data_IF_933207119598
#
_entry.id   IF_933207119598
#
_cell.length_a   1.000
_cell.length_b   1.000
_cell.length_c   1.000
_cell.angle_alpha   90.00
_cell.angle_beta   90.00
_cell.angle_gamma   90.00
#
_symmetry.space_group_name_H-M   'P 1'
#
loop_
_entity.id
_entity.type
_entity.pdbx_description
1 polymer ?
#
# COMPACT_ATOMS: atom_id res chain seq x y z
N UNK A 1 8.71 22.01 -17.14
CA UNK A 1 7.47 21.92 -17.53
C UNK A 1 7.15 21.23 -18.63
N UNK A 2 7.78 21.74 -19.51
CA UNK A 2 7.40 20.48 -21.13
C UNK A 2 7.70 19.10 -20.98
N UNK A 3 9.43 19.29 -20.37
CA UNK A 3 9.25 17.62 -20.28
C UNK A 3 8.51 16.74 -19.33
N UNK A 4 8.11 16.85 -18.28
CA UNK A 4 7.02 16.63 -17.54
C UNK A 4 5.29 16.30 -18.22
N UNK A 5 4.97 17.02 -19.03
CA UNK A 5 4.09 17.05 -20.28
C UNK A 5 3.88 15.72 -20.73
N UNK A 6 5.23 15.61 -21.59
CA UNK A 6 5.87 14.72 -22.81
C UNK A 6 6.63 13.69 -22.29
N UNK A 7 7.42 13.70 -21.24
CA UNK A 7 8.38 12.32 -21.19
C UNK A 7 7.67 11.72 -19.61
N UNK A 8 7.31 12.51 -18.64
CA UNK A 8 7.57 11.68 -17.43
C UNK A 8 6.78 10.81 -16.82
N UNK A 9 7.00 9.66 -16.47
CA UNK A 9 6.80 8.87 -16.36
C UNK A 9 5.73 8.77 -14.71
N UNK A 10 4.96 7.61 -14.84
CA UNK A 10 4.20 7.73 -13.41
C UNK A 10 4.77 7.86 -12.21
N UNK A 11 5.82 7.51 -11.84
CA UNK A 11 6.91 7.39 -10.46
C UNK A 11 7.55 8.58 -10.72
N UNK A 12 7.57 9.59 -11.09
CA UNK A 12 8.29 10.77 -11.44
C UNK A 12 7.19 11.82 -10.76
N UNK A 13 6.04 11.74 -11.19
CA UNK A 13 4.99 12.67 -10.32
C UNK A 13 4.70 11.80 -8.94
N UNK A 14 4.91 10.54 -8.63
CA UNK A 14 4.98 10.24 -7.62
C UNK A 14 6.16 10.51 -6.57
N UNK A 15 7.62 10.70 -6.90
CA UNK A 15 8.80 11.67 -6.43
C UNK A 15 8.54 12.97 -6.12
N UNK A 16 7.28 13.79 -7.04
CA UNK A 16 6.92 14.65 -6.84
C UNK A 16 5.85 15.46 -5.62
N UNK A 17 5.27 14.16 -5.56
CA UNK A 17 4.76 14.21 -3.99
C UNK A 17 4.97 14.88 -2.81
N UNK A 18 6.32 14.85 -2.67
CA UNK A 18 7.59 15.35 -1.47
C UNK A 18 8.47 16.69 -1.78
N UNK A 19 8.30 16.68 -3.09
CA UNK A 19 8.81 18.30 -3.34
C UNK A 19 8.84 19.28 -2.61
N UNK A 20 9.29 19.68 -2.34
CA UNK A 20 9.65 20.98 -1.05
C UNK A 20 10.97 22.21 -1.52
N UNK A 21 10.33 23.40 -1.96
CA UNK A 21 11.47 24.61 -1.39
C UNK A 21 12.23 23.95 -0.33
N UNK A 22 13.71 24.02 -0.52
CA UNK A 22 14.40 24.03 0.95
C UNK A 22 15.61 25.24 0.56
N UNK A 23 16.48 25.45 -0.08
CA UNK A 23 17.16 26.39 -0.23
C UNK A 23 17.80 26.84 -1.66
N UNK A 24 18.21 27.81 -1.68
CA UNK A 24 18.49 28.65 -3.07
C UNK A 24 17.57 29.49 -3.30
N UNK A 25 17.18 29.66 -4.11
CA UNK A 25 16.35 30.90 -5.15
C UNK A 25 14.72 30.23 -4.93
N UNK A 26 14.43 31.22 -3.65
CA UNK A 26 13.12 30.55 -3.11
C UNK A 26 12.05 30.59 -4.17
N UNK A 27 12.38 31.57 -4.62
CA UNK A 27 11.15 32.27 -5.81
C UNK A 27 10.93 31.46 -6.94
N UNK A 28 11.84 31.04 -7.70
CA UNK A 28 12.20 29.95 -8.69
C UNK A 28 11.98 28.95 -7.81
N UNK A 29 12.01 28.38 -6.76
CA UNK A 29 11.82 27.29 -6.42
C UNK A 29 10.23 26.73 -6.19
N UNK A 30 10.09 27.68 -5.67
CA UNK A 30 7.97 27.89 -5.55
C UNK A 30 7.67 27.68 -7.08
N UNK A 31 7.91 28.97 -7.82
CA UNK A 31 7.68 28.56 -9.04
C UNK A 31 7.42 27.04 -9.64
N UNK A 32 8.35 26.52 -9.21
CA UNK A 32 8.59 25.10 -10.22
C UNK A 32 7.57 24.45 -9.18
N UNK A 33 7.46 24.26 -8.34
CA UNK A 33 6.57 23.35 -7.12
C UNK A 33 5.16 23.63 -7.94
N UNK A 34 4.52 25.36 -8.12
CA UNK A 34 3.27 25.53 -8.61
C UNK A 34 3.18 25.03 -9.68
N UNK A 35 4.04 25.11 -10.74
CA UNK A 35 3.90 24.66 -12.15
C UNK A 35 3.75 23.03 -12.52
N UNK A 36 4.70 22.43 -11.85
CA UNK A 36 4.29 20.64 -11.74
C UNK A 36 3.10 20.72 -10.78
N UNK A 37 2.76 20.90 -9.50
CA UNK A 37 1.82 20.22 -8.86
C UNK A 37 0.65 20.11 -9.29
N UNK A 38 -0.18 20.63 -10.52
CA UNK A 38 -1.35 20.87 -11.17
C UNK A 38 -1.04 19.20 -11.90
N UNK A 39 0.26 18.64 -12.28
CA UNK A 39 0.39 17.15 -13.16
C UNK A 39 0.78 16.26 -12.17
N UNK A 40 1.03 16.74 -11.21
CA UNK A 40 0.94 14.98 -9.88
C UNK A 40 -0.34 14.99 -9.68
N UNK A 41 -1.29 15.92 -9.35
CA UNK A 41 -2.61 15.70 -8.98
C UNK A 41 -3.52 14.62 -10.24
N UNK A 42 -3.23 15.37 -11.47
CA UNK A 42 -3.67 14.99 -12.65
C UNK A 42 -3.05 13.59 -12.80
N UNK A 43 -1.65 12.42 -12.70
CA UNK A 43 -1.32 11.97 -12.62
C UNK A 43 -1.58 10.61 -12.51
N UNK A 44 -2.77 10.50 -11.71
CA UNK A 44 -3.75 9.21 -11.42
C UNK A 44 -4.66 9.16 -12.71
N UNK A 45 -5.29 10.13 -13.31
CA UNK A 45 -6.02 9.81 -14.88
C UNK A 45 -5.39 9.27 -16.00
N UNK A 46 -4.03 8.76 -15.85
CA UNK A 46 -3.00 8.21 -17.09
C UNK A 46 -3.61 6.71 -16.82
N UNK A 47 -3.83 6.41 -18.02
CA UNK A 47 -4.27 4.89 -18.38
C UNK A 47 -2.92 3.79 -17.82
N UNK A 48 -3.15 2.86 -17.46
CA UNK A 48 -2.22 2.27 -16.30
C UNK A 48 -1.66 2.61 -15.15
N UNK A 49 -1.78 3.82 -14.46
CA UNK A 49 -1.27 4.71 -13.27
C UNK A 49 -1.37 3.89 -12.46
N UNK A 50 -2.29 2.82 -12.08
CA UNK A 50 -2.36 2.45 -11.07
C UNK A 50 -1.29 0.64 -11.45
N UNK A 51 -1.32 0.05 -12.21
CA UNK A 51 -0.25 -0.54 -12.40
C UNK A 51 1.02 -0.40 -12.95
N UNK A 52 1.11 0.73 -13.26
CA UNK A 52 2.81 1.35 -13.06
C UNK A 52 3.14 1.02 -11.76
N UNK A 53 2.33 2.29 -10.54
CA UNK A 53 3.29 2.19 -9.28
C UNK A 53 3.19 0.81 -8.80
N UNK A 54 2.40 -0.05 -9.37
CA UNK A 54 2.32 -1.79 -8.75
C UNK A 54 3.79 -2.34 -9.51
N UNK A 55 3.95 -1.95 -10.99
CA UNK A 55 5.36 -2.64 -11.29
C UNK A 55 6.18 -2.08 -10.34
N UNK A 56 6.47 -0.98 -9.98
CA UNK A 56 7.72 0.10 -9.79
C UNK A 56 7.79 -0.29 -8.17
N UNK A 57 6.59 -0.69 -7.43
CA UNK A 57 7.04 -1.17 -6.46
C UNK A 57 7.79 -2.80 -5.96
N UNK A 58 7.05 -3.22 -7.21
CA UNK A 58 7.55 -4.81 -7.71
C UNK A 58 8.93 -4.96 -7.85
N UNK A 59 9.63 -4.25 -8.67
CA UNK A 59 10.76 -3.88 -9.03
C UNK A 59 11.62 -3.37 -8.17
N UNK A 60 11.32 -2.41 -7.27
CA UNK A 60 11.78 -2.10 -6.28
C UNK A 60 12.47 -3.11 -4.85
N UNK A 61 11.41 -4.02 -4.81
CA UNK A 61 11.57 -4.88 -3.81
C UNK A 61 12.60 -6.23 -4.81
N UNK A 62 12.26 -6.63 -5.76
CA UNK A 62 13.19 -7.50 -7.07
C UNK A 62 14.64 -6.92 -7.06
N UNK A 63 14.65 -6.10 -6.63
CA UNK A 63 16.08 -5.08 -6.56
C UNK A 63 17.08 -5.22 -5.53
N UNK A 64 16.04 -5.80 -4.29
CA UNK A 64 17.17 -6.24 -3.36
C UNK A 64 17.30 -7.57 -3.63
N UNK A 65 18.65 -8.12 -2.94
CA UNK A 65 19.20 -9.13 -3.32
C UNK A 65 18.35 -9.71 -2.30
N UNK A 66 18.17 -11.27 -2.71
CA UNK A 66 17.64 -12.46 -1.50
C UNK A 66 18.14 -12.48 -0.10
N UNK A 67 19.22 -12.56 -0.02
CA UNK A 67 20.10 -12.76 1.06
C UNK A 67 19.81 -11.83 2.17
N UNK A 68 19.69 -10.38 1.57
CA UNK A 68 19.40 -9.08 2.08
C UNK A 68 18.07 -9.20 2.60
N UNK A 69 16.87 -9.38 2.02
CA UNK A 69 15.75 -9.27 2.08
C UNK A 69 14.80 -9.29 3.47
N UNK A 70 15.53 -10.04 4.53
CA UNK A 70 14.77 -10.14 5.36
C UNK A 70 15.28 -9.48 6.77
N UNK A 71 16.24 -8.86 6.08
CA UNK A 71 17.20 -7.32 6.88
C UNK A 71 16.88 -6.18 6.91
N UNK A 72 16.26 -5.97 5.34
CA UNK A 72 15.83 -4.49 4.61
C UNK A 72 15.25 -4.15 5.21
N UNK A 73 15.11 -2.84 6.23
CA UNK A 73 14.08 -2.18 6.77
C UNK A 73 13.22 -1.70 5.67
N UNK A 74 14.07 -1.05 4.71
CA UNK A 74 13.28 -0.27 3.81
C UNK A 74 12.66 -0.25 2.19
N UNK A 75 12.98 -1.04 1.97
CA UNK A 75 12.95 -1.79 0.38
C UNK A 75 12.31 -3.29 0.64
N UNK A 76 12.79 -3.75 1.41
CA UNK A 76 11.78 -5.04 2.20
C UNK A 76 10.77 -4.94 2.09
N UNK A 77 9.99 -6.36 2.49
CA UNK A 77 8.60 -6.39 2.36
C UNK A 77 8.15 -6.17 3.53
N UNK A 78 6.92 -5.51 4.15
CA UNK A 78 6.65 -5.14 5.22
C UNK A 78 7.58 -3.48 5.67
N UNK A 79 8.32 -2.69 4.64
CA UNK A 79 9.24 -2.18 5.30
C UNK A 79 8.67 -0.47 5.10
N UNK A 80 9.72 -0.22 5.26
CA UNK A 80 9.07 1.45 4.81
C UNK A 80 8.33 1.89 3.80
N UNK A 81 8.88 0.95 2.48
CA UNK A 81 8.35 1.53 1.53
C UNK A 81 7.00 1.55 0.85
N UNK A 82 6.70 0.15 1.38
CA UNK A 82 5.44 -0.58 1.73
C UNK A 82 4.30 0.78 2.22
N UNK A 83 4.23 1.01 3.43
CA UNK A 83 3.93 2.30 3.99
C UNK A 83 3.58 3.30 3.04
N UNK A 84 4.82 3.94 2.40
CA UNK A 84 5.07 5.40 1.95
C UNK A 84 4.61 4.94 0.55
N UNK A 85 4.69 3.81 0.06
CA UNK A 85 3.61 3.41 -1.36
C UNK A 85 2.68 3.31 -1.46
N UNK A 86 1.80 3.08 0.29
CA UNK A 86 0.50 2.69 -0.21
C UNK A 86 0.05 4.47 0.23
N UNK A 87 0.50 5.13 1.09
CA UNK A 87 0.06 6.43 1.36
C UNK A 87 -0.38 6.90 -0.09
N UNK A 88 1.31 7.30 -0.59
CA UNK A 88 1.45 7.91 -1.85
C UNK A 88 0.30 7.64 -2.86
N UNK A 89 0.05 6.12 -3.20
CA UNK A 89 -0.93 5.85 -4.22
C UNK A 89 -2.03 6.59 -4.08
N UNK A 90 -2.86 6.19 -2.44
CA UNK A 90 -4.28 6.90 -2.27
C UNK A 90 -3.90 8.59 -2.30
N UNK A 91 -3.40 9.01 -1.79
CA UNK A 91 -2.94 11.02 -2.29
C UNK A 91 -3.08 10.86 -3.83
N UNK A 92 -2.39 10.14 -4.64
CA UNK A 92 -2.58 10.42 -5.94
C UNK A 92 -4.03 10.26 -6.25
N UNK A 93 -4.57 9.32 -6.08
CA UNK A 93 -5.82 8.86 -6.54
C UNK A 93 -7.10 9.95 -6.26
N UNK A 94 -7.01 10.09 -4.81
CA UNK A 94 -7.95 11.03 -4.44
C UNK A 94 -7.71 12.41 -4.01
N UNK A 95 -6.30 12.77 -3.78
CA UNK A 95 -6.15 14.19 -3.92
C UNK A 95 -5.85 15.42 -5.18
N UNK A 96 -6.44 14.44 -6.26
CA UNK A 96 -7.22 15.80 -6.93
C UNK A 96 -8.11 16.23 -6.92
N UNK A 97 -9.23 15.89 -6.08
CA UNK A 97 -10.79 15.86 -5.55
C UNK A 97 -10.93 16.19 -4.25
N UNK A 98 -9.53 15.76 -3.59
CA UNK A 98 -9.55 16.31 -1.91
C UNK A 98 -8.24 16.88 -1.87
N UNK A 99 -7.94 18.44 -1.78
CA UNK A 99 -6.86 18.94 -1.16
C UNK A 99 -6.48 18.97 -0.06
N UNK A 100 -7.23 18.29 0.62
CA UNK A 100 -6.82 18.49 2.14
C UNK A 100 -5.47 17.27 2.15
N UNK A 101 -5.30 16.40 0.93
CA UNK A 101 -4.60 15.22 1.02
C UNK A 101 -3.08 15.65 0.50
N UNK A 102 -3.00 16.81 -0.11
CA UNK A 102 -2.18 17.00 -0.49
C UNK A 102 -1.04 17.84 0.19
N UNK A 103 -0.68 16.60 0.85
CA UNK A 103 0.61 17.27 1.99
C UNK A 103 1.92 16.01 2.22
N UNK A 104 2.89 16.73 2.60
CA UNK A 104 4.38 16.15 2.33
C UNK A 104 4.82 15.16 2.72
N UNK A 105 4.02 15.10 4.47
CA UNK A 105 4.31 14.12 5.42
C UNK A 105 3.74 12.73 5.63
N UNK A 106 4.65 11.69 5.80
CA UNK A 106 3.33 10.31 5.44
C UNK A 106 2.43 10.08 6.28
N UNK A 107 3.25 10.20 7.97
CA UNK A 107 2.21 10.57 8.83
C UNK A 107 0.99 11.34 8.74
N UNK A 108 1.07 12.51 8.17
CA UNK A 108 -0.04 13.86 8.20
C UNK A 108 -0.63 13.00 6.89
N UNK A 109 0.01 12.68 6.11
CA UNK A 109 -1.36 12.01 5.02
C UNK A 109 -1.97 10.95 5.54
N UNK A 110 -1.40 10.10 6.59
CA UNK A 110 -2.12 8.59 6.76
C UNK A 110 -3.20 9.06 7.69
N UNK A 111 -3.28 10.66 8.37
CA UNK A 111 -4.75 11.13 9.31
C UNK A 111 -5.10 12.01 8.15
N UNK A 112 -4.64 12.53 7.37
CA UNK A 112 -5.90 13.27 6.09
C UNK A 112 -6.82 12.19 5.29
N UNK A 113 -6.48 11.11 5.11
CA UNK A 113 -6.60 9.60 4.32
C UNK A 113 -8.09 9.20 5.46
N UNK A 114 -7.74 9.13 7.08
CA UNK A 114 -8.56 8.71 7.61
C UNK A 114 -9.98 9.55 8.12
N UNK A 115 -9.61 11.14 8.44
CA UNK A 115 -10.52 12.01 7.89
C UNK A 115 -11.34 12.34 6.60
N UNK A 116 -10.74 12.31 5.64
CA UNK A 116 -11.69 11.57 4.58
C UNK A 116 -12.40 10.66 3.82
N UNK A 117 -11.94 9.70 5.27
CA UNK A 117 -12.56 8.74 5.12
C UNK A 117 -12.25 7.27 3.95
N UNK A 118 -11.01 7.54 3.96
CA UNK A 118 -10.60 6.82 2.52
C UNK A 118 -9.58 5.28 3.29
N UNK A 119 -9.34 5.49 4.05
CA UNK A 119 -8.50 4.18 5.21
C UNK A 119 -9.38 4.29 6.48
N UNK A 120 -9.61 3.11 6.96
CA UNK A 120 -10.61 3.05 8.25
C UNK A 120 -9.15 3.40 9.57
N UNK A 121 -9.68 3.99 10.24
CA UNK A 121 -8.59 4.67 11.40
C UNK A 121 -8.24 4.02 12.72
N UNK A 122 -8.65 2.44 12.49
CA UNK A 122 -7.98 1.79 13.14
C UNK A 122 -6.70 0.65 12.15
N UNK A 123 -6.83 0.90 10.98
CA UNK A 123 -5.75 0.32 10.10
C UNK A 123 -4.91 1.37 10.52
N UNK A 124 -5.00 2.37 9.91
CA UNK A 124 -4.05 3.87 9.67
C UNK A 124 -3.31 3.49 11.39
N UNK A 125 -3.86 3.87 12.44
CA UNK A 125 -3.29 3.40 13.80
C UNK A 125 -1.94 2.90 13.69
N UNK A 126 -2.31 1.59 13.35
CA UNK A 126 -1.24 0.33 13.22
C UNK A 126 -0.07 0.38 12.49
N UNK A 127 -0.52 1.48 10.70
CA UNK A 127 0.68 1.63 10.20
C UNK A 127 1.17 2.94 10.41
N UNK A 128 0.61 3.69 11.30
CA UNK A 128 1.06 5.10 11.70
C UNK A 128 2.53 4.31 12.83
N UNK A 129 2.21 3.23 13.95
CA UNK A 129 2.78 3.13 14.83
C UNK A 129 4.13 2.42 14.42
N UNK A 130 3.83 1.20 13.44
CA UNK A 130 4.90 0.34 12.62
C UNK A 130 5.65 1.60 11.95
N UNK A 131 5.40 2.30 11.21
CA UNK A 131 6.16 2.79 10.47
C UNK A 131 6.92 4.27 10.88
N UNK A 132 6.76 4.86 12.18
CA UNK A 132 7.47 5.60 13.32
C UNK A 132 8.64 4.40 13.91
N UNK A 133 7.74 3.37 13.53
CA UNK A 133 9.43 2.26 14.58
C UNK A 133 10.20 2.00 13.66
N UNK A 134 9.84 1.76 12.82
CA UNK A 134 10.71 1.53 11.78
C UNK A 134 11.88 2.33 11.05
N UNK A 135 10.91 3.65 11.21
CA UNK A 135 11.99 4.99 10.62
C UNK A 135 12.51 5.38 11.98
N UNK A 136 12.19 4.57 13.54
CA UNK A 136 13.40 5.16 14.31
C UNK A 136 14.39 4.12 14.19
N UNK A 137 14.17 2.84 14.02
CA UNK A 137 15.21 1.79 13.82
C UNK A 137 16.27 2.69 12.63
N UNK A 138 15.69 2.80 11.30
CA UNK A 138 16.89 3.19 10.37
C UNK A 138 17.52 4.60 10.85
N UNK A 139 17.05 5.44 11.19
CA UNK A 139 17.71 6.59 11.81
C UNK A 139 18.73 6.07 13.16
N UNK A 140 18.43 5.47 14.05
CA UNK A 140 19.52 4.55 14.71
C UNK A 140 20.61 3.84 14.05
N UNK A 141 20.09 3.32 13.06
CA UNK A 141 21.31 2.37 12.42
C UNK A 141 22.28 3.37 11.45
N UNK A 142 21.70 4.22 10.87
CA UNK A 142 22.03 5.24 10.00
C UNK A 142 22.95 6.22 11.14
N UNK A 143 22.54 6.91 12.39
CA UNK A 143 23.34 7.96 13.04
C UNK A 143 24.52 6.96 13.80
N UNK A 144 24.40 5.53 13.85
CA UNK A 144 25.34 4.39 14.73
C UNK A 144 26.59 4.81 14.16
N UNK A 145 26.74 4.59 12.79
CA UNK A 145 28.32 5.01 12.28
C UNK A 145 28.59 6.78 10.96
N UNK A 146 27.03 7.15 11.03
CA UNK A 146 27.04 8.05 9.93
C UNK A 146 26.88 7.46 8.86
N UNK A 147 26.61 6.45 8.65
CA UNK A 147 26.53 5.95 7.26
C UNK A 147 24.57 5.46 6.75
N UNK A 148 24.98 5.93 5.63
CA UNK A 148 23.60 5.42 4.83
C UNK A 148 23.39 3.99 4.95
N UNK A 149 22.69 3.84 5.57
CA UNK A 149 22.03 2.14 5.36
C UNK A 149 20.65 2.14 6.23
N UNK A 150 19.95 0.77 5.54
CA UNK A 150 18.44 0.26 6.08
C UNK A 150 18.67 -1.09 6.53
N UNK A 151 19.94 -1.85 6.38
CA UNK A 151 20.01 -2.75 6.88
C UNK A 151 20.10 -3.31 8.47
N UNK A 152 19.59 -4.12 8.73
CA UNK A 152 19.24 -4.81 9.69
C UNK A 152 21.42 -5.39 10.32
N UNK A 153 21.54 -5.24 11.79
CA UNK A 153 22.10 -6.29 11.62
C UNK A 153 22.47 -7.74 11.11
N UNK A 154 23.51 -8.89 11.10
CA UNK A 154 23.48 -9.49 9.88
C UNK A 154 23.01 -11.14 11.28
N UNK A 155 22.14 -12.02 10.53
CA UNK A 155 22.25 -12.99 11.38
C UNK A 155 23.11 -13.63 12.03
N UNK A 156 22.93 -13.86 13.62
CA UNK A 156 23.80 -13.75 14.56
C UNK A 156 25.30 -12.88 15.02
N UNK A 157 24.38 -11.64 14.99
CA UNK A 157 24.90 -10.64 15.22
C UNK A 157 24.78 -10.28 16.51
N UNK A 158 24.58 -10.83 17.74
CA UNK A 158 23.74 -10.30 18.68
C UNK A 158 24.33 -9.11 19.60
N UNK A 159 25.76 -8.68 19.22
CA UNK A 159 26.11 -7.45 19.97
C UNK A 159 25.21 -5.92 19.02
N UNK A 160 25.39 -6.26 18.13
CA UNK A 160 24.76 -5.81 17.03
C UNK A 160 22.95 -5.20 16.97
N UNK A 161 22.43 -6.20 17.66
CA UNK A 161 20.85 -6.02 17.83
C UNK A 161 20.52 -5.69 19.10
N UNK A 162 21.68 -6.20 19.99
CA UNK A 162 21.38 -6.04 21.56
C UNK A 162 21.57 -4.46 22.24
N UNK A 163 22.56 -3.73 20.84
CA UNK A 163 23.29 -2.22 20.93
C UNK A 163 21.51 -1.75 20.18
N UNK A 164 20.97 -2.62 18.86
CA UNK A 164 19.90 -1.87 18.13
C UNK A 164 17.88 -1.59 19.31
N UNK A 165 18.25 -2.67 20.27
CA UNK A 165 17.79 -3.11 20.77
C UNK A 165 17.00 -1.48 22.24
N UNK A 166 18.40 -1.38 22.83
CA UNK A 166 18.68 -0.90 23.55
C UNK A 166 18.30 1.04 22.52
N UNK A 167 19.19 0.96 21.39
CA UNK A 167 18.15 2.11 20.81
C UNK A 167 17.66 2.18 20.40
N UNK A 168 16.70 1.87 20.48
CA UNK A 168 15.01 1.86 20.30
C UNK A 168 14.49 1.89 21.16
N UNK A 169 14.89 1.71 22.39
CA UNK A 169 14.33 1.95 24.04
C UNK A 169 13.47 0.56 25.00
N UNK A 170 14.31 -0.71 24.03
CA UNK A 170 13.76 -2.15 24.12
C UNK A 170 14.78 -2.40 25.30
N UNK A 171 14.04 -2.62 26.67
CA UNK A 171 14.70 -3.62 27.61
C UNK A 171 13.98 -5.00 27.57
N UNK A 172 15.27 -5.68 28.46
CA UNK A 172 14.82 -7.05 29.12
C UNK A 172 13.86 -6.68 29.53
N UNK A 173 12.55 -7.86 29.61
CA UNK A 173 11.66 -7.98 30.51
C UNK A 173 11.48 -9.26 30.95
N UNK A 174 11.67 -9.78 32.33
CA UNK A 174 11.42 -11.25 32.88
C UNK A 174 12.71 -11.89 32.28
N UNK A 175 12.08 -13.24 31.16
CA UNK A 175 13.09 -14.06 30.51
C UNK A 175 12.76 -14.18 29.22
N UNK A 176 12.48 -12.50 28.94
CA UNK A 176 12.80 -11.96 27.49
C UNK A 176 13.97 -11.26 27.16
N UNK A 177 14.71 -11.72 26.35
CA UNK A 177 16.09 -10.95 26.33
C UNK A 177 15.74 -9.53 25.05
N UNK A 178 16.52 -8.63 25.26
CA UNK A 178 16.11 -6.62 24.50
C UNK A 178 15.84 -7.51 22.96
N UNK A 179 17.13 -8.18 22.36
CA UNK A 179 17.27 -8.73 20.85
C UNK A 179 15.93 -9.56 20.65
N UNK A 180 15.53 -10.47 21.23
CA UNK A 180 14.71 -11.32 20.69
C UNK A 180 13.10 -10.29 21.23
N UNK A 181 12.96 -9.64 21.51
CA UNK A 181 11.64 -8.57 22.09
C UNK A 181 11.88 -7.89 20.53
N UNK A 182 13.11 -7.12 20.30
CA UNK A 182 12.83 -6.45 19.04
C UNK A 182 12.48 -7.66 18.14
N UNK A 183 12.98 -8.51 17.96
CA UNK A 183 12.99 -9.84 16.81
C UNK A 183 11.46 -10.04 16.23
N UNK A 184 11.09 -10.32 17.62
CA UNK A 184 9.10 -10.13 17.63
C UNK A 184 8.65 -8.97 17.16
N UNK A 185 9.10 -8.06 18.06
CA UNK A 185 8.01 -6.76 17.56
C UNK A 185 7.99 -6.60 16.21
N UNK A 186 9.73 -6.52 15.09
CA UNK A 186 10.04 -6.56 13.86
C UNK A 186 8.77 -7.29 13.34
N UNK A 187 9.11 -8.63 13.49
CA UNK A 187 8.23 -9.41 12.88
C UNK A 187 6.64 -9.28 12.67
N UNK A 188 6.03 -9.00 13.83
CA UNK A 188 5.27 -8.63 13.89
C UNK A 188 4.65 -7.47 13.18
N UNK A 189 5.15 -5.91 13.36
CA UNK A 189 4.74 -4.69 12.51
C UNK A 189 5.17 -5.19 11.08
N UNK A 190 6.01 -6.05 10.49
CA UNK A 190 6.34 -6.23 9.39
C UNK A 190 5.50 -7.02 8.39
N UNK A 191 4.75 -8.09 9.66
CA UNK A 191 3.84 -8.80 8.55
C UNK A 191 2.66 -7.66 8.56
N UNK A 192 2.32 -6.81 9.89
CA UNK A 192 0.84 -6.37 9.56
C UNK A 192 0.88 -4.67 8.98
N UNK A 193 1.97 -4.66 8.49
CA UNK A 193 2.33 -3.42 7.06
C UNK A 193 2.21 -3.92 5.95
N UNK A 194 2.94 -5.36 5.32
CA UNK A 194 2.57 -6.19 4.74
C UNK A 194 0.93 -6.77 4.30
N UNK A 195 0.05 -6.38 4.97
CA UNK A 195 -1.46 -6.99 4.74
C UNK A 195 -2.16 -5.80 4.38
N UNK A 196 -1.45 -4.65 5.47
CA UNK A 196 -2.44 -3.27 5.00
C UNK A 196 -1.79 -2.93 3.59
N UNK A 197 -0.29 -3.04 3.36
CA UNK A 197 -0.16 -2.64 1.79
C UNK A 197 -1.33 -2.92 0.83
N UNK A 198 -1.00 -4.56 1.37
CA UNK A 198 -1.66 -5.45 -0.14
C UNK A 198 -3.58 -4.88 -0.13
N UNK A 199 -3.64 -4.85 0.65
CA UNK A 199 -5.34 -4.53 1.35
C UNK A 199 -5.41 -2.99 0.58
N UNK A 200 -4.52 -2.35 0.81
CA UNK A 200 -4.44 -0.45 0.79
C UNK A 200 -4.01 -0.34 -1.31
N UNK A 201 -3.20 -1.36 -1.59
CA UNK A 201 -2.81 -0.96 -3.23
C UNK A 201 -4.00 -1.81 -3.97
N UNK A 202 -4.76 -2.90 -3.66
CA UNK A 202 -5.77 -3.18 -4.49
C UNK A 202 -7.44 -2.12 -4.51
N UNK A 203 -7.20 -1.64 -3.01
CA UNK A 203 -8.59 -0.90 -3.09
C UNK A 203 -9.03 -0.48 -4.41
N UNK A 204 -8.30 1.09 -4.51
CA UNK A 204 -8.18 1.89 -5.71
C UNK A 204 -8.35 0.85 -7.45
N UNK A 205 -7.79 -0.27 -7.27
CA UNK A 205 -8.20 -1.23 -8.60
C UNK A 205 -9.51 -1.70 -8.21
N UNK A 206 -10.13 -1.91 -7.11
CA UNK A 206 -11.57 -2.45 -6.44
C UNK A 206 -12.64 -1.27 -6.80
N UNK A 207 -12.40 -0.41 -6.72
CA UNK A 207 -13.21 0.91 -6.94
C UNK A 207 -13.07 1.21 -8.44
N UNK A 208 -11.89 1.07 -8.85
CA UNK A 208 -12.08 1.57 -10.96
C UNK A 208 -12.69 0.50 -11.42
N UNK A 209 -12.69 -0.58 -11.01
CA UNK A 209 -13.46 -2.14 -11.67
C UNK A 209 -14.83 -1.64 -11.43
N UNK A 210 -15.30 -0.69 -9.91
CA UNK A 210 -16.89 -0.72 -9.52
C UNK A 210 -17.24 0.43 -10.61
N UNK A 211 -16.03 1.22 -11.12
CA UNK A 211 -16.82 2.15 -12.09
C UNK A 211 -16.99 2.08 -13.70
N UNK A 212 -16.23 0.98 -13.77
CA UNK A 212 -16.22 0.74 -15.14
C UNK A 212 -16.96 -0.76 -15.62
N UNK A 213 -17.41 -0.37 -16.82
CA UNK A 213 -18.26 -1.14 -17.21
C UNK A 213 -18.05 -2.53 -17.57
N UNK A 214 -18.51 -3.35 -17.75
CA UNK A 214 -18.26 -5.12 -18.08
C UNK A 214 -16.89 -5.16 -19.17
N UNK A 215 -17.20 -4.05 -19.88
CA UNK A 215 -15.97 -4.47 -21.34
C UNK A 215 -14.58 -4.36 -20.32
N UNK A 216 -14.77 -3.62 -19.48
CA UNK A 216 -12.90 -3.53 -18.85
C UNK A 216 -12.63 -4.22 -17.46
N UNK A 217 -13.19 -5.51 -17.81
CA UNK A 217 -12.80 -6.58 -16.99
C UNK A 217 -12.18 -7.69 -17.73
N UNK A 218 -11.13 -6.89 -19.02
CA UNK A 218 -10.58 -7.17 -19.40
C UNK A 218 -8.72 -7.14 -19.24
N UNK A 219 -8.91 -6.79 -17.81
CA UNK A 219 -7.64 -6.75 -17.01
C UNK A 219 -7.31 -7.89 -16.99
N UNK A 220 -6.10 -8.07 -17.07
CA UNK A 220 -5.45 -9.55 -17.41
C UNK A 220 -6.46 -10.85 -16.10
N UNK A 221 -6.43 -11.97 -16.57
CA UNK A 221 -6.62 -12.89 -15.57
C UNK A 221 -5.86 -12.87 -14.30
N UNK A 222 -4.22 -12.96 -14.48
CA UNK A 222 -2.94 -13.19 -13.78
C UNK A 222 -2.74 -12.15 -12.93
N UNK A 223 -3.55 -10.56 -13.32
CA UNK A 223 -3.27 -9.63 -12.55
C UNK A 223 -4.20 -9.73 -11.19
N UNK A 224 -5.49 -9.90 -11.85
CA UNK A 224 -7.03 -10.38 -10.72
C UNK A 224 -6.72 -11.68 -9.81
N UNK A 225 -5.96 -12.69 -10.35
CA UNK A 225 -5.95 -13.68 -9.56
C UNK A 225 -4.72 -13.43 -8.35
N UNK A 226 -3.23 -12.52 -8.87
CA UNK A 226 -2.99 -12.51 -7.75
C UNK A 226 -3.19 -11.48 -6.74
N UNK A 227 -4.33 -10.86 -7.13
CA UNK A 227 -5.57 -9.67 -6.01
C UNK A 227 -5.39 -10.54 -5.31
N UNK A 228 -6.26 -11.28 -5.75
CA UNK A 228 -7.05 -11.99 -4.38
C UNK A 228 -6.32 -13.43 -3.83
N UNK A 229 -5.28 -13.78 -4.40
CA UNK A 229 -4.41 -13.95 -3.92
C UNK A 229 -3.75 -13.35 -2.05
N UNK A 230 -3.33 -11.92 -2.53
CA UNK A 230 -3.10 -11.15 -1.79
C UNK A 230 -4.04 -11.06 -0.76
N UNK A 231 -5.08 -11.23 -0.81
CA UNK A 231 -6.47 -10.79 0.15
C UNK A 231 -6.81 -12.40 0.51
N UNK A 232 -5.79 -12.95 0.69
CA UNK A 232 -6.03 -14.74 1.46
C UNK A 232 -6.78 -15.84 0.53
N UNK A 233 -7.09 -15.64 -0.33
CA UNK A 233 -8.25 -16.55 -1.55
C UNK A 233 -7.21 -17.41 -1.58
N UNK A 234 -7.41 -18.72 -1.13
CA UNK A 234 -6.86 -20.13 -1.68
C UNK A 234 -6.70 -20.67 -2.74
N UNK A 235 -7.94 -20.34 -3.62
CA UNK A 235 -8.36 -20.32 -4.99
C UNK A 235 -8.48 -19.11 -5.85
N UNK A 236 -7.52 -18.05 -6.11
CA UNK A 236 -7.76 -16.99 -6.56
C UNK A 236 -8.50 -17.01 -8.48
N UNK A 237 -7.88 -18.25 -8.60
CA UNK A 237 -8.60 -18.55 -9.76
C UNK A 237 -10.56 -18.48 -10.14
N UNK A 238 -10.95 -19.28 -9.07
CA UNK A 238 -12.16 -19.81 -9.15
C UNK A 238 -12.42 -18.48 -8.37
N UNK A 239 -12.05 -17.75 -7.42
CA UNK A 239 -12.74 -16.53 -6.90
C UNK A 239 -12.56 -15.51 -8.06
N UNK A 240 -11.80 -15.17 -8.76
CA UNK A 240 -12.04 -14.65 -10.45
C UNK A 240 -13.47 -15.06 -11.20
N UNK A 241 -13.63 -16.44 -11.09
CA UNK A 241 -14.99 -16.67 -11.75
C UNK A 241 -16.32 -16.66 -11.34
N UNK A 242 -16.14 -16.37 -9.63
CA UNK A 242 -17.07 -16.18 -9.20
C UNK A 242 -17.57 -14.58 -8.92
N UNK A 243 -16.31 -13.68 -9.32
CA UNK A 243 -16.35 -12.22 -9.45
C UNK A 243 -17.02 -12.14 -10.70
N UNK A 244 -16.38 -12.59 -12.09
CA UNK A 244 -17.00 -12.42 -13.00
C UNK A 244 -18.45 -12.72 -13.49
N UNK A 245 -19.11 -14.00 -13.01
CA UNK A 245 -20.39 -14.07 -12.92
C UNK A 245 -21.27 -13.15 -11.47
N UNK A 246 -20.93 -12.63 -11.03
CA UNK A 246 -21.63 -11.96 -9.94
C UNK A 246 -21.89 -10.76 -10.84
N UNK A 247 -20.77 -9.57 -11.55
CA UNK A 247 -20.84 -8.44 -12.32
C UNK A 247 -21.39 -8.99 -14.01
N UNK A 248 -21.62 -9.99 -14.12
CA UNK A 248 -22.03 -10.44 -15.85
C UNK A 248 -23.10 -10.52 -16.00
N UNK A 249 -24.06 -10.51 -14.31
CA UNK A 249 -25.64 -10.83 -14.34
C UNK A 249 -26.29 -9.34 -15.08
N UNK A 250 -27.24 -9.43 -15.24
CA UNK A 250 -28.39 -8.05 -16.34
C UNK A 250 -27.58 -6.80 -15.33
N UNK A 251 -27.45 -5.62 -16.51
CA UNK A 251 -27.02 -4.36 -16.45
C UNK A 251 -27.06 -3.80 -15.17
N UNK A 252 -28.14 -3.82 -14.47
CA UNK A 252 -28.70 -3.31 -13.38
C UNK A 252 -28.00 -3.52 -12.29
N UNK A 253 -28.06 -4.88 -11.69
CA UNK A 253 -27.67 -5.95 -10.77
C UNK A 253 -26.33 -5.69 -11.44
N UNK A 254 -25.42 -5.91 -12.02
CA UNK A 254 -23.91 -5.74 -12.21
C UNK A 254 -23.20 -4.60 -11.57
N UNK A 255 -24.28 -3.44 -11.50
CA UNK A 255 -24.05 -2.30 -11.33
C UNK A 255 -24.13 -2.08 -9.79
N UNK A 256 -25.11 -2.78 -9.22
CA UNK A 256 -25.47 -3.18 -7.88
C UNK A 256 -24.23 -3.63 -7.26
N UNK A 257 -23.79 -4.98 -7.79
CA UNK A 257 -22.75 -5.79 -7.36
C UNK A 257 -21.54 -5.24 -7.53
N UNK A 258 -21.02 -4.52 -8.35
CA UNK A 258 -19.48 -3.70 -8.72
C UNK A 258 -19.99 -3.03 -7.25
N UNK A 259 -20.84 -1.91 -6.96
CA UNK A 259 -20.87 -1.12 -5.53
C UNK A 259 -21.00 -1.67 -4.44
N UNK A 260 -21.19 -3.18 -4.38
CA UNK A 260 -20.95 -3.67 -3.21
C UNK A 260 -19.56 -4.80 -2.92
N UNK A 261 -18.84 -4.49 -3.96
CA UNK A 261 -18.03 -5.84 -4.22
C UNK A 261 -16.34 -5.40 -3.26
N UNK A 262 -16.20 -4.12 -3.36
CA UNK A 262 -15.36 -3.15 -2.47
C UNK A 262 -14.97 -3.79 -0.46
N UNK A 263 -16.54 -3.58 -0.32
CA UNK A 263 -17.00 -4.01 0.81
C UNK A 263 -17.04 -5.14 1.36
N UNK A 264 -17.51 -5.88 0.34
CA UNK A 264 -17.84 -7.62 0.56
C UNK A 264 -16.30 -8.19 0.24
N UNK A 265 -15.34 -7.71 -0.54
CA UNK A 265 -14.09 -8.06 -0.39
C UNK A 265 -12.90 -7.86 0.93
N UNK A 266 -13.38 -6.74 1.23
CA UNK A 266 -12.97 -6.74 2.55
C UNK A 266 -13.21 -7.78 3.54
N UNK A 267 -14.70 -7.44 3.93
CA UNK A 267 -15.10 -8.22 5.30
C UNK A 267 -14.82 -9.96 4.77
N UNK A 268 -14.31 -10.42 3.54
CA UNK A 268 -13.86 -11.73 3.02
C UNK A 268 -12.67 -11.78 3.48
N UNK A 269 -12.08 -11.19 3.59
CA UNK A 269 -10.01 -11.06 3.68
C UNK A 269 -9.93 -10.80 5.13
N UNK A 270 -10.96 -10.52 5.75
CA UNK A 270 -11.10 -11.02 7.51
C UNK A 270 -11.62 -11.92 7.59
N UNK A 271 -12.45 -12.89 6.99
CA UNK A 271 -12.84 -14.45 7.87
C UNK A 271 -11.48 -15.01 7.42
N UNK A 272 -11.89 -16.60 7.71
CA UNK A 272 -10.65 -18.04 7.91
C UNK A 272 -10.69 -18.19 6.80
N UNK A 273 -12.17 -18.23 5.79
CA UNK A 273 -11.89 -19.04 4.69
C UNK A 273 -12.70 -17.81 3.44
N UNK A 274 -12.04 -17.12 2.50
CA UNK A 274 -12.27 -16.02 1.89
C UNK A 274 -13.41 -16.69 0.57
N UNK A 275 -12.61 -18.00 0.51
CA UNK A 275 -13.27 -18.26 -0.63
C UNK A 275 -14.52 -19.18 -0.38
N UNK A 276 -14.50 -19.80 0.49
CA UNK A 276 -16.31 -19.99 0.87
C UNK A 276 -17.04 -18.93 0.86
N UNK A 277 -16.83 -17.94 1.65
CA UNK A 277 -17.85 -16.70 1.65
C UNK A 277 -18.10 -16.31 0.39
N UNK A 278 -16.93 -16.26 -0.50
CA UNK A 278 -17.67 -15.68 -1.75
C UNK A 278 -18.41 -16.47 -2.70
N UNK A 279 -18.03 -17.69 -2.50
CA UNK A 279 -19.08 -18.78 -3.20
C UNK A 279 -20.30 -18.81 -2.54
N UNK A 280 -20.57 -18.48 -0.82
CA UNK A 280 -21.65 -18.30 -0.15
C UNK A 280 -22.42 -17.38 -0.93
N UNK A 281 -21.57 -16.20 -1.11
CA UNK A 281 -22.77 -14.73 -1.23
C UNK A 281 -22.99 -15.05 -2.74
N UNK A 282 -22.08 -15.61 -3.34
CA UNK A 282 -22.65 -15.66 -4.76
C UNK A 282 -24.28 -17.02 -5.40
N UNK A 283 -23.78 -17.99 -4.10
CA UNK A 283 -25.06 -18.96 -4.26
C UNK A 283 -26.45 -17.56 -3.98
N UNK A 284 -26.37 -17.02 -2.74
CA UNK A 284 -27.50 -16.31 -2.11
C UNK A 284 -28.15 -15.24 -3.37
N UNK A 285 -26.71 -14.52 -4.47
CA UNK A 285 -27.32 -13.38 -4.61
C UNK A 285 -27.47 -14.15 -5.81
N UNK A 286 -27.23 -15.80 -6.65
CA UNK A 286 -27.98 -15.93 -7.91
C UNK A 286 -29.77 -17.15 -6.80
N UNK A 287 -29.85 -17.32 -5.82
CA UNK A 287 -31.27 -18.07 -5.62
C UNK A 287 -32.08 -16.72 -5.46
N UNK A 288 -31.60 -15.38 -5.21
CA UNK A 288 -32.61 -14.47 -5.43
C UNK A 288 -33.19 -13.85 -6.76
N UNK A 289 -32.49 -14.76 -7.45
CA UNK A 289 -32.56 -14.69 -9.48
C UNK A 289 -34.20 -15.24 -9.42
N UNK A 290 -34.25 -15.95 -9.29
CA UNK A 290 -35.52 -17.26 -9.22
C UNK A 290 -36.63 -16.48 -8.54
N UNK A 291 -36.64 -15.76 -7.49
CA UNK A 291 -37.60 -14.99 -7.07
C UNK A 291 -38.22 -13.61 -7.55
N UNK A 292 -37.55 -13.15 -8.42
CA UNK A 292 -38.05 -12.01 -8.95
C UNK A 292 -38.15 -11.56 -10.31
#
# INVERSE_FOLDING_TARGET
VAYYKRWAKTWEFQALLKARPMTGDMELANAYVEAVGPMVWTASEREDFVNDVQRMRRRVEENVPGELLDRELKLGRGGLRDVEFAVQLLQMVHGRGDETLRVQHTVEALVRLVDGGYVARADTGKLIDAYEFLRLLEHRLQLQRVKRTHLLPAAGDEEGYRWLARAAGIRAEGMRDAPGMLAERLRVLRSRVRRLHEKLFYRPLLDSIAAYDAEALSLSSEAMERQLAALGFGSPRNAVGHLRALIGSSKRRGRIQSLILPTLMEWLSETADPDAGLLAYRKISEEHQELS
#
